data_IF_297343787442
#
_entry.id   IF_297343787442
#
_cell.length_a   1.000
_cell.length_b   1.000
_cell.length_c   1.000
_cell.angle_alpha   90.00
_cell.angle_beta   90.00
_cell.angle_gamma   90.00
#
_symmetry.space_group_name_H-M   'P 1'
#
loop_
_entity.id
_entity.type
_entity.pdbx_description
1 polymer ?
#
# COMPACT_ATOMS: atom_id res chain seq x y z
N UNK A 1 -13.39 -21.41 -1.54
CA UNK A 1 -14.16 -20.68 -2.61
C UNK A 1 -13.12 -20.56 -3.99
N UNK A 2 -13.62 -20.62 -4.89
CA UNK A 2 -13.15 -20.76 -6.45
C UNK A 2 -13.03 -19.31 -7.02
N UNK A 3 -12.08 -19.24 -7.73
CA UNK A 3 -11.82 -18.19 -8.39
C UNK A 3 -12.56 -17.70 -9.43
N UNK A 4 -13.14 -16.76 -10.55
CA UNK A 4 -13.66 -16.68 -11.38
C UNK A 4 -12.79 -17.41 -13.06
N UNK A 5 -11.42 -17.16 -12.46
CA UNK A 5 -10.45 -17.44 -13.74
C UNK A 5 -10.36 -18.89 -13.64
N UNK A 6 -9.89 -19.35 -12.56
CA UNK A 6 -10.14 -20.50 -12.26
C UNK A 6 -11.21 -21.60 -12.56
N UNK A 7 -12.48 -21.37 -12.61
CA UNK A 7 -13.99 -21.90 -12.51
C UNK A 7 -14.14 -21.71 -13.85
N UNK A 8 -14.28 -20.68 -14.48
CA UNK A 8 -14.60 -20.39 -15.67
C UNK A 8 -13.91 -20.33 -17.50
N UNK A 9 -12.91 -19.02 -16.69
CA UNK A 9 -12.56 -18.47 -17.64
C UNK A 9 -10.98 -19.10 -18.28
N UNK A 10 -10.37 -20.20 -17.46
CA UNK A 10 -9.53 -21.08 -17.88
C UNK A 10 -10.13 -21.95 -18.90
N UNK A 11 -11.40 -22.28 -18.98
CA UNK A 11 -12.33 -23.29 -19.21
C UNK A 11 -13.01 -23.13 -20.45
N UNK A 12 -13.31 -21.93 -20.80
CA UNK A 12 -14.38 -21.07 -21.99
C UNK A 12 -13.28 -21.09 -23.02
N UNK A 13 -13.54 -21.85 -24.33
CA UNK A 13 -13.16 -21.62 -25.61
C UNK A 13 -13.35 -20.52 -26.22
N UNK A 14 -14.18 -19.59 -25.77
CA UNK A 14 -14.82 -18.15 -26.36
C UNK A 14 -14.24 -16.85 -25.63
N UNK A 15 -13.02 -16.80 -25.41
CA UNK A 15 -12.19 -15.77 -24.97
C UNK A 15 -11.50 -14.60 -26.30
N UNK A 16 -12.06 -13.53 -25.66
CA UNK A 16 -11.68 -12.58 -25.81
C UNK A 16 -10.43 -11.45 -25.52
N UNK A 17 -9.76 -10.62 -25.83
CA UNK A 17 -8.94 -9.45 -24.91
C UNK A 17 -8.70 -8.29 -25.78
N UNK A 18 -8.84 -7.29 -25.60
CA UNK A 18 -8.73 -6.08 -26.15
C UNK A 18 -7.47 -5.08 -25.02
N UNK A 19 -6.71 -4.70 -25.71
CA UNK A 19 -5.46 -4.18 -25.38
C UNK A 19 -6.05 -2.33 -24.90
N UNK A 20 -6.13 -2.10 -23.75
CA UNK A 20 -6.57 -0.96 -23.71
C UNK A 20 -4.75 -0.01 -23.37
N UNK A 21 -5.03 0.91 -23.34
CA UNK A 21 -3.41 2.13 -23.00
C UNK A 21 -3.66 2.99 -22.59
N UNK A 22 -3.98 2.81 -21.40
CA UNK A 22 -4.61 3.52 -19.97
C UNK A 22 -3.87 2.93 -18.61
N UNK A 23 -3.24 3.75 -17.97
CA UNK A 23 -2.11 3.17 -17.17
C UNK A 23 -3.24 2.85 -15.76
N UNK A 24 -3.32 1.50 -15.89
CA UNK A 24 -4.16 1.22 -15.04
C UNK A 24 -3.08 -0.28 -14.32
N UNK A 25 -3.26 0.59 -13.11
CA UNK A 25 -2.79 -0.74 -12.06
C UNK A 25 -4.02 -1.11 -11.08
N UNK A 26 -4.28 -2.39 -10.49
CA UNK A 26 -5.23 -2.79 -9.33
C UNK A 26 -4.52 -1.99 -8.36
N UNK A 27 -5.19 -1.62 -7.75
CA UNK A 27 -5.53 -0.20 -6.80
C UNK A 27 -5.84 -1.43 -5.71
N UNK A 28 -5.14 -1.88 -4.71
CA UNK A 28 -5.11 -2.41 -4.38
C UNK A 28 -3.78 -2.90 -3.26
N UNK A 29 -2.43 -2.34 -3.76
CA UNK A 29 -0.56 -2.45 -3.42
C UNK A 29 -0.20 -1.24 -3.04
N UNK A 30 0.42 -0.75 -2.03
CA UNK A 30 0.93 0.24 -1.72
C UNK A 30 1.91 0.74 -2.45
N UNK A 31 2.76 0.10 -3.03
CA UNK A 31 3.79 0.38 -4.65
C UNK A 31 2.72 0.99 -5.73
N UNK A 32 1.60 0.64 -5.54
CA UNK A 32 1.07 1.28 -6.77
C UNK A 32 0.63 2.73 -6.22
N UNK A 33 0.19 2.89 -5.05
CA UNK A 33 -0.24 4.18 -4.62
C UNK A 33 1.22 4.90 -4.29
N UNK A 34 2.24 4.32 -4.23
CA UNK A 34 3.45 5.48 -4.30
C UNK A 34 3.86 5.79 -5.78
N UNK A 35 3.37 4.69 -6.85
CA UNK A 35 3.79 5.56 -8.04
C UNK A 35 2.63 6.80 -8.27
N UNK A 36 1.63 6.25 -8.08
CA UNK A 36 0.57 7.73 -8.14
C UNK A 36 0.81 8.94 -7.66
N UNK A 37 1.58 8.82 -5.97
CA UNK A 37 1.58 9.98 -5.12
C UNK A 37 2.24 10.67 -5.91
N UNK A 38 2.50 12.23 -6.24
CA UNK A 38 3.56 13.69 -5.85
C UNK A 38 4.60 12.90 -4.70
N UNK A 39 5.88 12.51 -5.01
CA UNK A 39 7.11 12.74 -4.87
C UNK A 39 7.86 14.25 -4.37
N UNK A 40 8.58 14.21 -3.07
CA UNK A 40 9.61 15.09 -3.12
C UNK A 40 10.63 14.87 -3.85
N UNK A 41 12.06 15.93 -3.65
CA UNK A 41 13.29 15.51 -3.93
C UNK A 41 14.35 14.33 -3.82
N UNK A 42 13.35 13.93 -2.46
CA UNK A 42 13.92 12.96 -1.93
C UNK A 42 13.46 11.41 -2.03
N UNK A 43 12.34 11.31 -3.26
CA UNK A 43 11.36 10.45 -3.50
C UNK A 43 10.96 10.03 -2.86
N UNK A 44 10.40 11.33 -1.55
CA UNK A 44 9.23 10.55 -0.47
C UNK A 44 7.94 10.96 -0.98
N UNK A 45 6.78 10.01 -1.16
CA UNK A 45 5.43 10.47 -1.26
C UNK A 45 4.69 10.44 0.31
N UNK A 46 4.36 11.42 0.49
CA UNK A 46 3.20 11.71 1.64
C UNK A 46 1.74 12.31 1.31
N UNK A 47 0.74 11.83 2.11
CA UNK A 47 -0.70 12.09 2.07
C UNK A 47 -1.02 13.41 2.55
N UNK A 48 -0.20 13.81 3.80
CA UNK A 48 -0.58 14.99 4.63
C UNK A 48 0.77 15.88 5.14
N UNK A 49 0.92 16.55 6.40
CA UNK A 49 1.93 17.05 6.51
C UNK A 49 3.22 15.90 7.44
N UNK A 50 4.32 16.11 6.88
CA UNK A 50 5.02 15.88 7.25
C UNK A 50 6.33 15.98 7.44
N UNK A 51 7.44 16.56 8.50
CA UNK A 51 8.76 16.22 8.49
C UNK A 51 9.63 15.52 8.74
N UNK A 52 10.28 15.51 7.61
CA UNK A 52 11.31 14.67 7.45
C UNK A 52 12.50 14.94 7.51
N UNK A 53 13.54 14.19 8.11
CA UNK A 53 15.10 14.59 8.19
C UNK A 53 15.78 13.10 7.43
N UNK A 54 16.69 13.02 6.85
CA UNK A 54 17.75 12.06 6.48
C UNK A 54 16.42 11.00 5.66
N UNK A 55 15.81 11.10 5.15
CA UNK A 55 14.48 10.41 5.05
C UNK A 55 14.56 9.83 3.09
N UNK A 56 14.27 9.18 2.62
CA UNK A 56 14.34 9.52 1.28
C UNK A 56 13.40 7.66 0.73
N UNK A 57 12.85 7.85 -0.37
CA UNK A 57 12.27 7.14 -1.30
C UNK A 57 10.64 6.00 0.06
N UNK A 58 10.21 6.68 1.00
CA UNK A 58 9.85 6.85 1.33
C UNK A 58 7.86 6.85 1.07
N UNK A 59 6.98 6.29 1.69
CA UNK A 59 5.62 6.16 1.62
C UNK A 59 4.95 6.37 2.85
N UNK A 60 4.02 7.91 3.38
CA UNK A 60 3.89 8.14 4.57
C UNK A 60 2.51 8.55 4.30
N UNK A 61 1.18 7.10 4.34
CA UNK A 61 0.06 7.88 4.45
C UNK A 61 -0.54 7.98 6.02
N UNK A 62 -1.26 9.31 6.11
CA UNK A 62 -1.32 9.90 7.48
C UNK A 62 -2.85 10.11 7.47
N UNK A 63 -3.27 10.73 8.50
CA UNK A 63 -4.29 11.52 8.78
C UNK A 63 -4.25 13.25 8.96
N UNK A 64 -5.18 13.36 8.35
CA UNK A 64 -5.08 15.24 7.54
C UNK A 64 -4.30 16.06 9.03
N UNK A 65 -5.06 15.69 9.97
CA UNK A 65 -4.81 16.71 11.05
C UNK A 65 -3.27 16.18 12.11
N UNK A 66 -2.83 15.22 11.76
CA UNK A 66 -1.55 14.74 12.53
C UNK A 66 -0.74 14.79 11.69
N UNK A 67 0.76 15.82 12.52
CA UNK A 67 2.11 16.13 11.57
C UNK A 67 2.76 14.51 11.91
N UNK A 68 3.45 14.37 11.43
CA UNK A 68 4.50 13.15 11.27
C UNK A 68 6.09 13.88 11.71
N UNK A 69 6.44 13.55 12.08
CA UNK A 69 7.94 13.75 12.22
C UNK A 69 8.93 12.54 12.45
N UNK A 70 9.78 12.46 10.88
CA UNK A 70 10.21 11.25 10.79
C UNK A 70 11.73 11.74 10.15
N UNK A 71 12.60 10.81 11.09
CA UNK A 71 14.20 11.15 10.63
C UNK A 71 14.67 9.31 10.37
N UNK A 72 15.84 9.04 9.56
CA UNK A 72 17.01 7.78 8.91
C UNK A 72 15.78 7.07 8.35
N UNK A 73 14.48 7.15 8.05
CA UNK A 73 13.80 6.11 7.14
C UNK A 73 14.34 6.07 5.87
N UNK A 74 14.80 4.96 5.23
CA UNK A 74 15.17 4.83 3.67
C UNK A 74 13.85 3.36 3.09
N UNK A 75 13.54 3.95 1.98
CA UNK A 75 12.18 2.73 1.58
C UNK A 75 11.50 2.34 2.59
N UNK A 76 10.99 3.01 3.24
CA UNK A 76 9.50 2.60 4.65
C UNK A 76 7.96 2.83 3.89
N UNK A 77 7.20 1.97 4.62
CA UNK A 77 5.86 2.54 4.13
C UNK A 77 5.65 2.79 5.43
N UNK A 78 4.81 4.06 5.79
CA UNK A 78 4.51 3.88 6.92
C UNK A 78 2.66 4.35 7.19
N UNK A 79 2.61 3.53 8.04
CA UNK A 79 0.69 4.01 7.35
C UNK A 79 0.05 4.32 8.62
N UNK A 80 -0.69 5.24 9.25
CA UNK A 80 -1.68 5.65 10.72
C UNK A 80 -2.63 5.38 10.00
N UNK A 81 -3.85 4.78 10.79
CA UNK A 81 -5.23 5.20 10.67
C UNK A 81 -5.43 5.20 12.05
N UNK A 82 -6.62 5.11 12.34
CA UNK A 82 -7.18 5.43 13.59
C UNK A 82 -7.15 4.45 14.94
N UNK A 83 -6.70 3.08 14.18
CA UNK A 83 -6.50 2.29 15.44
C UNK A 83 -5.14 1.37 15.34
N UNK A 84 -4.48 1.54 14.34
CA UNK A 84 -2.84 1.05 13.51
C UNK A 84 -2.15 1.77 12.87
N UNK A 85 -0.89 1.92 13.64
CA UNK A 85 0.41 2.45 12.88
C UNK A 85 1.24 1.25 12.17
N UNK A 86 1.54 1.19 11.09
CA UNK A 86 2.75 -0.02 10.65
C UNK A 86 3.53 0.91 9.84
N UNK A 87 4.76 0.23 10.60
CA UNK A 87 5.63 0.42 9.76
C UNK A 87 6.59 -0.39 9.01
N UNK A 88 7.04 -0.46 7.80
CA UNK A 88 7.36 -1.67 7.63
C UNK A 88 8.28 -0.99 6.22
N UNK A 89 9.54 -1.77 5.68
CA UNK A 89 10.36 -1.50 4.39
C UNK A 89 9.37 -2.01 3.25
N UNK A 90 9.49 -1.11 2.26
CA UNK A 90 8.86 -1.10 1.53
C UNK A 90 8.94 -2.54 0.27
N UNK A 91 9.70 -3.04 0.41
CA UNK A 91 10.18 -4.46 -0.37
C UNK A 91 9.34 -5.27 0.55
N UNK A 92 8.42 -5.34 0.76
CA UNK A 92 7.92 -6.54 2.36
C UNK A 92 6.15 -5.96 2.18
N UNK A 93 6.39 -5.20 1.24
CA UNK A 93 4.81 -4.87 0.43
C UNK A 93 3.69 -6.26 0.54
N UNK A 94 4.48 -7.80 0.06
CA UNK A 94 3.52 -8.67 -0.14
C UNK A 94 3.47 -9.85 1.09
N UNK A 95 4.00 -9.11 2.36
CA UNK A 95 3.77 -9.48 3.83
C UNK A 95 2.67 -9.07 4.49
N UNK A 96 2.61 -7.31 3.63
CA UNK A 96 1.82 -6.78 4.39
C UNK A 96 -0.07 -7.06 4.50
N UNK A 97 0.32 -7.73 3.61
CA UNK A 97 -1.16 -8.78 4.27
C UNK A 97 -1.63 -9.63 4.88
N UNK A 98 -0.29 -10.17 5.49
CA UNK A 98 -0.04 -11.22 6.10
C UNK A 98 0.08 -10.44 7.38
N UNK A 99 0.43 -9.75 7.67
CA UNK A 99 0.48 -8.63 9.13
C UNK A 99 -1.09 -8.53 9.25
N UNK A 100 -1.71 -7.62 8.73
CA UNK A 100 -3.02 -7.67 8.42
C UNK A 100 -3.89 -8.60 9.03
N UNK A 101 -3.58 -9.86 8.36
CA UNK A 101 -4.55 -10.99 8.91
C UNK A 101 -3.70 -11.44 10.45
N UNK A 102 -2.67 -11.80 10.45
CA UNK A 102 -2.14 -11.46 11.79
C UNK A 102 -2.83 -10.84 13.07
N UNK A 103 -3.01 -9.44 13.06
CA UNK A 103 -3.18 -8.44 13.84
C UNK A 103 -5.24 -8.87 14.15
N UNK A 104 -5.48 -9.51 12.91
CA UNK A 104 -6.97 -10.00 13.09
C UNK A 104 -7.47 -10.84 13.96
N UNK A 105 -6.63 -11.92 13.43
CA UNK A 105 -6.37 -12.77 14.31
C UNK A 105 -5.85 -12.92 16.36
N UNK A 106 -4.96 -12.22 16.08
CA UNK A 106 -4.62 -11.75 18.03
C UNK A 106 -5.40 -10.99 18.55
N UNK A 107 -5.95 -9.84 17.91
CA UNK A 107 -6.70 -8.46 18.06
C UNK A 107 -7.86 -8.52 17.89
N UNK A 108 -8.90 -9.31 17.25
CA UNK A 108 -9.78 -9.16 16.50
C UNK A 108 -10.25 -8.39 15.38
N UNK A 109 -11.28 -8.30 15.14
CA UNK A 109 -11.69 -6.94 13.98
C UNK A 109 -11.94 -5.32 14.57
N UNK A 110 -11.29 -5.26 15.64
CA UNK A 110 -11.25 -3.79 15.66
C UNK A 110 -10.19 -3.03 15.31
N UNK A 111 -8.88 -3.62 15.11
CA UNK A 111 -8.15 -2.83 14.39
C UNK A 111 -7.83 -2.80 13.06
N UNK A 112 -8.95 -2.79 11.78
CA UNK A 112 -8.64 -2.82 10.65
C UNK A 112 -9.26 -1.73 10.20
#
# INVERSE_FOLDING_TARGET
SISIDYGVMEKAENVYVHTGDFGWSDMGTWGSLYQYYPKDDEANACSSEAVMFDTSGCLLSLPKDKLAVVNGLKDFIVVDTPDVLMICPRSNEPIIKTFINEIRFRKGDKHI
#
